data_IF_465678465290
#
_entry.id   IF_465678465290
#
_cell.length_a   1.000
_cell.length_b   1.000
_cell.length_c   1.000
_cell.angle_alpha   90.00
_cell.angle_beta   90.00
_cell.angle_gamma   90.00
#
_symmetry.space_group_name_H-M   'P 1'
#
loop_
_entity.id
_entity.type
_entity.pdbx_description
1 polymer ?
#
# COMPACT_ATOMS: atom_id res chain seq x y z
N UNK A 1 -34.34 45.76 -4.35
CA UNK A 1 -33.78 45.64 -3.47
C UNK A 1 -34.69 43.71 -3.55
N UNK A 2 -34.33 42.99 -3.93
CA UNK A 2 -34.70 41.46 -4.40
C UNK A 2 -33.47 40.75 -4.54
N UNK A 3 -33.76 39.92 -2.64
CA UNK A 3 -32.95 38.61 -2.78
C UNK A 3 -32.99 37.72 -2.98
N UNK A 4 -32.49 37.24 -4.04
CA UNK A 4 -32.40 35.73 -4.42
C UNK A 4 -31.17 35.21 -3.54
N UNK A 5 -32.01 34.22 -3.06
CA UNK A 5 -31.27 33.02 -2.36
C UNK A 5 -30.40 32.18 -3.01
N UNK A 6 -29.19 32.28 -2.86
CA UNK A 6 -28.14 30.86 -3.86
C UNK A 6 -28.16 29.98 -2.95
N UNK A 7 -28.46 28.85 -3.58
CA UNK A 7 -28.31 27.62 -2.46
C UNK A 7 -27.02 27.19 -3.17
N UNK A 8 -25.77 27.05 -2.47
CA UNK A 8 -24.86 26.64 -2.90
C UNK A 8 -25.33 24.78 -2.28
N UNK A 9 -25.07 24.24 -3.61
CA UNK A 9 -24.87 23.05 -4.03
C UNK A 9 -23.11 22.66 -3.50
N UNK A 10 -23.02 21.91 -2.25
CA UNK A 10 -21.73 21.44 -1.74
C UNK A 10 -21.60 19.86 -2.53
N UNK A 11 -21.06 19.93 -3.60
CA UNK A 11 -20.83 18.46 -4.02
C UNK A 11 -19.56 17.79 -3.42
N UNK A 12 -19.95 16.60 -2.65
CA UNK A 12 -19.08 15.79 -1.88
C UNK A 12 -18.34 15.33 -2.99
N UNK A 13 -17.77 15.56 -3.92
CA UNK A 13 -17.09 14.29 -4.72
C UNK A 13 -15.48 14.06 -4.35
N UNK A 14 -15.11 13.56 -3.18
CA UNK A 14 -13.80 12.98 -3.38
C UNK A 14 -13.29 11.44 -2.50
N UNK A 15 -14.37 10.76 -2.91
CA UNK A 15 -14.50 9.12 -2.47
C UNK A 15 -14.63 8.30 -3.43
N UNK A 16 -14.47 8.66 -4.86
CA UNK A 16 -14.43 7.75 -5.80
C UNK A 16 -13.29 7.70 -6.92
N UNK A 17 -12.27 8.49 -6.75
CA UNK A 17 -10.86 8.35 -7.67
C UNK A 17 -10.23 7.97 -7.61
N UNK A 18 -9.51 7.33 -6.59
CA UNK A 18 -8.28 6.13 -6.22
C UNK A 18 -8.80 5.05 -6.63
N UNK A 19 -9.57 4.20 -7.04
CA UNK A 19 -9.85 3.11 -7.46
C UNK A 19 -9.01 2.58 -8.57
N UNK A 20 -9.42 3.93 -9.94
CA UNK A 20 -9.30 3.52 -11.48
C UNK A 20 -8.25 4.54 -11.58
N UNK A 21 -7.35 5.53 -11.03
CA UNK A 21 -6.80 6.79 -11.30
C UNK A 21 -5.21 5.59 -11.87
N UNK A 22 -4.94 5.12 -11.54
CA UNK A 22 -3.63 4.41 -12.53
C UNK A 22 -3.98 4.03 -13.79
N UNK A 23 -5.03 2.75 -14.16
CA UNK A 23 -5.65 2.29 -15.58
C UNK A 23 -5.79 3.56 -16.33
N UNK A 24 -6.75 4.98 -15.86
CA UNK A 24 -7.19 5.97 -16.23
C UNK A 24 -6.22 6.87 -16.53
N UNK A 25 -4.83 6.68 -15.91
CA UNK A 25 -3.41 7.65 -16.26
C UNK A 25 -2.91 6.78 -16.98
N UNK A 26 -2.65 5.50 -17.16
CA UNK A 26 -1.93 4.96 -17.97
C UNK A 26 -2.58 4.76 -19.25
N UNK A 27 -4.10 5.00 -19.58
CA UNK A 27 -4.92 5.15 -20.39
C UNK A 27 -5.01 6.52 -21.09
N UNK A 28 -4.93 7.50 -20.42
CA UNK A 28 -4.49 8.86 -21.00
C UNK A 28 -3.05 9.10 -21.46
N UNK A 29 -2.42 8.77 -21.26
CA UNK A 29 -0.73 8.41 -21.52
C UNK A 29 -0.53 7.75 -22.76
N UNK A 30 -1.47 6.51 -22.78
CA UNK A 30 -1.38 6.08 -24.06
C UNK A 30 -0.77 6.21 -25.56
N UNK A 31 -1.55 7.65 -25.47
CA UNK A 31 -1.11 8.31 -26.92
C UNK A 31 -0.47 9.06 -26.72
N UNK A 32 0.38 9.52 -26.22
CA UNK A 32 1.28 10.26 -25.65
C UNK A 32 3.38 9.69 -25.81
N UNK A 33 2.54 8.57 -26.65
CA UNK A 33 3.98 7.82 -27.41
C UNK A 33 4.91 8.96 -28.44
N UNK A 34 5.89 9.47 -28.06
CA UNK A 34 6.62 9.79 -29.57
C UNK A 34 7.56 8.59 -29.77
N UNK A 35 6.91 7.95 -31.06
CA UNK A 35 7.96 7.10 -31.96
C UNK A 35 9.28 7.83 -32.24
N UNK A 36 9.87 8.70 -31.84
CA UNK A 36 11.07 9.48 -31.90
C UNK A 36 11.86 10.21 -30.75
N UNK A 37 11.63 9.36 -29.59
CA UNK A 37 11.84 10.28 -28.19
C UNK A 37 13.24 10.17 -28.56
N UNK A 38 14.09 10.94 -28.86
CA UNK A 38 15.56 11.00 -28.70
C UNK A 38 16.29 11.26 -27.43
N UNK A 39 15.75 10.93 -26.66
CA UNK A 39 15.75 10.79 -25.06
C UNK A 39 17.17 9.84 -25.22
N UNK A 40 18.60 10.26 -24.90
CA UNK A 40 19.74 9.07 -24.61
C UNK A 40 20.04 9.17 -23.17
N UNK A 41 19.71 8.17 -22.38
CA UNK A 41 20.28 7.66 -21.53
C UNK A 41 21.36 6.99 -20.88
N UNK A 42 22.33 7.74 -20.06
CA UNK A 42 23.34 7.15 -19.95
C UNK A 42 23.42 6.58 -18.24
N UNK A 43 24.09 5.39 -18.15
CA UNK A 43 23.89 4.61 -16.38
C UNK A 43 25.01 5.56 -15.88
N UNK A 44 25.14 6.27 -14.87
CA UNK A 44 26.21 6.62 -13.99
C UNK A 44 26.26 5.43 -12.70
N UNK A 45 25.62 5.11 -11.83
CA UNK A 45 25.41 4.43 -10.77
C UNK A 45 24.35 3.78 -11.25
N UNK A 46 24.42 2.42 -11.07
CA UNK A 46 23.68 1.03 -10.70
C UNK A 46 23.65 0.40 -9.58
N UNK A 47 22.75 0.06 -8.67
CA UNK A 47 22.39 -0.16 -7.04
C UNK A 47 21.83 -1.51 -7.46
N UNK A 48 21.18 -2.11 -8.95
CA UNK A 48 20.60 -3.23 -8.92
C UNK A 48 18.65 -3.08 -8.38
N UNK A 49 18.48 -4.25 -9.01
CA UNK A 49 16.84 -4.07 -8.93
C UNK A 49 16.16 -5.91 -9.32
N UNK A 50 15.22 -5.85 -8.85
CA UNK A 50 14.60 -7.60 -8.91
C UNK A 50 14.16 -7.26 -10.93
N UNK A 51 13.20 -8.66 -10.83
CA UNK A 51 12.66 -8.00 -11.71
C UNK A 51 11.53 -7.20 -11.69
N UNK A 52 10.80 -7.10 -12.85
CA UNK A 52 9.42 -5.67 -12.98
C UNK A 52 8.47 -6.80 -12.81
N UNK A 53 7.48 -6.28 -11.55
CA UNK A 53 6.21 -6.64 -11.33
C UNK A 53 5.26 -5.87 -12.14
N UNK A 54 4.02 -6.38 -12.12
CA UNK A 54 2.78 -5.83 -12.59
C UNK A 54 1.58 -5.58 -11.39
N UNK A 55 1.12 -5.00 -10.97
CA UNK A 55 0.06 -4.60 -9.87
C UNK A 55 -1.17 -4.94 -10.41
N UNK A 56 -1.17 -5.15 -11.92
CA UNK A 56 -2.76 -5.09 -12.74
C UNK A 56 -4.09 -4.21 -12.66
N UNK A 57 -5.02 -4.08 -12.33
CA UNK A 57 -6.13 -3.01 -11.73
C UNK A 57 -6.21 -3.26 -10.62
N UNK A 58 -4.88 -2.93 -9.96
CA UNK A 58 -5.12 -2.69 -8.24
C UNK A 58 -4.30 -1.16 -7.94
N UNK A 59 -4.96 -0.57 -7.01
CA UNK A 59 -4.16 0.57 -5.88
C UNK A 59 -3.06 0.38 -5.72
N UNK A 60 -2.51 -0.95 -5.37
CA UNK A 60 -1.17 -1.10 -4.59
C UNK A 60 0.23 -1.28 -4.95
N UNK A 61 0.78 0.15 -5.80
CA UNK A 61 1.54 0.37 -6.47
C UNK A 61 2.56 0.70 -4.87
N UNK A 62 2.45 1.47 -3.69
CA UNK A 62 2.84 1.28 -2.48
C UNK A 62 3.42 0.16 -2.07
N UNK A 63 2.59 -1.17 -2.21
CA UNK A 63 3.39 -2.22 -2.08
C UNK A 63 4.17 -3.03 -2.78
N UNK A 64 3.40 -2.83 -4.05
CA UNK A 64 4.91 -3.13 -4.94
C UNK A 64 6.20 -2.43 -4.57
N UNK A 65 6.35 -1.45 -4.79
CA UNK A 65 7.42 -0.58 -4.44
C UNK A 65 8.10 -0.60 -3.30
N UNK A 66 7.48 -0.73 -2.32
CA UNK A 66 7.52 -0.72 -1.12
C UNK A 66 8.60 -2.58 -0.69
N UNK A 67 8.03 -3.73 -1.27
CA UNK A 67 8.54 -4.45 -1.34
C UNK A 67 9.07 -4.77 -2.48
N UNK A 68 9.36 -4.34 -3.54
CA UNK A 68 10.28 -3.92 -4.33
C UNK A 68 11.94 -3.90 -3.60
N UNK A 69 11.66 -2.64 -2.92
CA UNK A 69 12.48 -1.93 -1.80
C UNK A 69 13.41 -2.87 -0.93
N UNK A 70 12.35 -3.84 -0.39
CA UNK A 70 12.78 -4.44 0.41
C UNK A 70 13.67 -5.86 -0.30
N UNK A 71 13.00 -6.51 -1.13
CA UNK A 71 13.61 -7.17 -2.07
C UNK A 71 15.41 -6.53 -2.43
N UNK A 72 15.70 -5.13 -2.79
CA UNK A 72 16.72 -4.31 -3.19
C UNK A 72 17.67 -4.20 -2.08
N UNK A 73 17.14 -4.74 -0.73
CA UNK A 73 18.02 -4.36 0.68
C UNK A 73 18.43 -5.52 1.22
N UNK A 74 17.68 -6.42 0.46
CA UNK A 74 18.68 -7.68 0.83
C UNK A 74 19.62 -8.10 0.04
N UNK A 75 19.65 -7.46 -1.26
CA UNK A 75 20.57 -7.23 -2.15
C UNK A 75 21.71 -6.62 -1.69
N UNK A 76 21.49 -5.22 -1.18
CA UNK A 76 22.49 -4.63 -0.23
C UNK A 76 22.97 -5.16 0.96
N UNK A 77 22.09 -6.34 1.65
CA UNK A 77 22.86 -6.84 2.75
C UNK A 77 23.56 -7.73 2.88
N UNK A 78 23.54 -8.17 1.01
CA UNK A 78 24.75 -10.03 0.70
C UNK A 78 23.87 -10.83 0.52
N UNK A 79 22.15 -10.73 1.08
CA UNK A 79 21.30 -12.06 1.00
C UNK A 79 20.80 -12.18 -0.90
N UNK A 80 20.38 -13.51 -0.83
CA UNK A 80 19.72 -13.52 -1.73
C UNK A 80 18.20 -12.99 -2.02
N UNK A 81 17.62 -12.08 -2.78
CA UNK A 81 16.61 -11.72 -2.97
C UNK A 81 15.60 -12.57 -2.96
N UNK A 82 14.60 -12.66 -2.71
CA UNK A 82 12.99 -13.52 -3.21
C UNK A 82 12.05 -12.48 -3.46
N UNK A 83 11.29 -12.80 -4.50
CA UNK A 83 10.10 -12.09 -5.11
C UNK A 83 9.59 -12.35 -3.82
N UNK A 84 8.99 -11.11 -3.15
CA UNK A 84 8.13 -10.76 -1.88
C UNK A 84 6.50 -10.89 -2.19
N UNK A 85 5.50 -11.31 -1.54
CA UNK A 85 4.28 -11.66 -2.07
C UNK A 85 3.59 -10.11 -1.53
N UNK A 86 3.63 -9.19 -3.26
CA UNK A 86 3.41 -8.08 -2.17
C UNK A 86 1.71 -7.73 -2.10
N UNK A 87 0.61 -9.06 -2.46
CA UNK A 87 -0.31 -8.30 -1.85
C UNK A 87 -0.43 -9.59 -0.70
N UNK A 88 0.12 -9.90 -0.19
CA UNK A 88 0.24 -10.53 1.56
C UNK A 88 0.15 -8.79 2.08
N UNK A 89 1.29 -8.16 1.90
CA UNK A 89 1.31 -6.66 2.62
C UNK A 89 -0.11 -5.78 2.01
N UNK A 90 -0.50 -5.97 0.91
CA UNK A 90 -1.74 -5.12 0.56
C UNK A 90 -2.64 -5.39 1.62
N UNK A 91 -3.38 -7.09 1.48
CA UNK A 91 -4.05 -7.82 1.94
C UNK A 91 -3.91 -7.13 3.39
N UNK A 92 -3.06 -7.44 4.56
CA UNK A 92 -3.25 -7.75 5.76
C UNK A 92 -3.20 -5.98 5.97
N UNK A 93 -2.77 -5.16 4.92
CA UNK A 93 -2.71 -3.29 5.08
C UNK A 93 -4.44 -3.46 5.22
N UNK A 94 -5.26 -3.74 4.31
CA UNK A 94 -6.50 -3.77 3.90
C UNK A 94 -7.40 -4.56 5.28
N UNK A 95 -7.10 -5.56 6.24
CA UNK A 95 -7.50 -5.88 7.38
C UNK A 95 -7.08 -4.51 8.49
N UNK A 96 -5.94 -4.11 8.82
CA UNK A 96 -5.46 -2.76 9.20
C UNK A 96 -6.41 -1.71 9.50
N UNK A 97 -6.21 -1.43 7.77
CA UNK A 97 -7.36 -0.05 7.44
C UNK A 97 -8.27 -0.24 7.59
N UNK A 98 -9.33 -1.34 7.64
CA UNK A 98 -10.74 -1.07 7.97
C UNK A 98 -10.91 -1.53 8.87
N UNK A 99 -10.19 -2.02 10.06
CA UNK A 99 -10.87 -1.72 11.57
C UNK A 99 -10.30 -0.52 11.56
N UNK A 100 -9.76 0.03 11.63
CA UNK A 100 -9.33 2.00 11.66
C UNK A 100 -10.75 2.56 11.34
N UNK A 101 -10.56 2.21 9.91
CA UNK A 101 -11.65 2.64 9.33
C UNK A 101 -13.10 2.55 10.18
N UNK A 102 -13.67 1.56 10.53
CA UNK A 102 -14.87 0.88 11.60
C UNK A 102 -15.00 2.21 12.68
N UNK A 103 -13.40 1.96 13.38
CA UNK A 103 -13.62 2.47 14.79
C UNK A 103 -13.03 4.30 15.17
N UNK A 104 -12.63 4.36 13.68
CA UNK A 104 -12.53 6.25 13.34
C UNK A 104 -14.00 6.76 12.27
N UNK A 105 -15.14 5.29 12.96
CA UNK A 105 -16.70 5.87 12.35
C UNK A 105 -16.74 6.41 10.39
N UNK A 106 -15.92 5.39 9.74
CA UNK A 106 -15.55 6.23 8.40
C UNK A 106 -14.91 7.48 7.96
N UNK A 107 -14.29 8.09 9.14
CA UNK A 107 -13.36 9.40 9.33
C UNK A 107 -11.81 9.24 8.31
N UNK A 108 -11.69 7.92 7.92
CA UNK A 108 -10.20 7.60 7.84
C UNK A 108 -10.66 7.33 5.80
N UNK A 109 -9.52 7.56 4.96
CA UNK A 109 -9.94 7.05 3.67
C UNK A 109 -9.96 5.74 3.37
N UNK A 110 -11.05 4.84 2.44
CA UNK A 110 -10.94 3.98 2.17
C UNK A 110 -10.98 3.95 0.97
N UNK A 111 -10.05 2.60 0.53
CA UNK A 111 -9.24 2.33 -0.81
C UNK A 111 -8.12 1.29 -1.01
N UNK A 112 -7.92 1.21 -1.99
CA UNK A 112 -6.73 0.05 -2.63
C UNK A 112 -4.93 1.26 -1.87
N UNK A 113 -5.09 2.25 -1.92
CA UNK A 113 -4.09 3.05 -1.23
C UNK A 113 -3.88 2.76 -0.07
N UNK A 114 -2.50 3.25 0.07
CA UNK A 114 -1.49 3.36 1.21
C UNK A 114 0.12 4.00 0.84
N UNK A 115 1.07 3.84 1.87
CA UNK A 115 2.37 4.62 1.90
C UNK A 115 3.22 3.45 1.98
N UNK A 116 4.19 3.68 1.78
CA UNK A 116 5.51 2.99 2.26
C UNK A 116 5.81 2.26 3.64
N UNK A 117 5.86 2.80 4.75
CA UNK A 117 5.06 2.63 5.71
C UNK A 117 4.53 1.49 6.42
N UNK A 118 3.27 1.43 5.28
CA UNK A 118 2.40 0.61 5.83
C UNK A 118 3.14 -1.08 4.73
N UNK A 119 4.01 -1.08 4.49
CA UNK A 119 4.96 -1.80 4.14
C UNK A 119 5.75 -2.49 5.13
N UNK A 120 6.45 -1.06 5.91
CA UNK A 120 7.37 -1.85 6.84
C UNK A 120 6.84 -2.15 8.29
N UNK A 121 5.26 -1.54 8.33
CA UNK A 121 4.46 -1.65 9.58
C UNK A 121 4.02 -3.77 9.48
N UNK A 122 3.69 -3.58 8.27
CA UNK A 122 2.75 -5.06 7.73
C UNK A 122 4.08 -5.83 8.09
N UNK A 123 5.28 -5.84 7.35
CA UNK A 123 6.56 -7.05 7.52
C UNK A 123 6.84 -6.76 8.72
N UNK A 124 6.50 -5.90 10.23
CA UNK A 124 7.11 -5.90 11.35
C UNK A 124 6.03 -7.10 11.63
N UNK A 125 4.72 -6.08 11.59
CA UNK A 125 3.21 -6.96 12.49
C UNK A 125 3.10 -8.58 11.78
N UNK A 126 3.11 -8.93 10.69
CA UNK A 126 2.76 -10.08 9.99
C UNK A 126 3.56 -10.90 9.30
N UNK A 127 4.76 -10.42 9.18
CA UNK A 127 6.00 -10.87 8.16
C UNK A 127 6.11 -10.82 6.96
N UNK A 128 6.53 -11.77 6.25
CA UNK A 128 6.55 -11.64 4.86
C UNK A 128 6.85 -13.39 4.28
N UNK A 129 6.25 -13.02 2.89
CA UNK A 129 6.14 -14.40 2.41
C UNK A 129 6.64 -14.33 1.05
N UNK A 130 7.17 -14.96 0.09
CA UNK A 130 7.60 -15.66 -1.13
C UNK A 130 5.89 -15.57 -1.85
N UNK A 131 6.34 -14.95 -2.93
CA UNK A 131 5.31 -14.72 -4.12
C UNK A 131 4.72 -15.55 -4.74
N UNK A 132 5.34 -17.31 -4.70
CA UNK A 132 5.08 -18.45 -5.30
C UNK A 132 3.86 -19.38 -4.24
N UNK A 133 3.95 -18.21 -2.77
CA UNK A 133 3.22 -18.95 -1.52
C UNK A 133 2.07 -18.42 -1.22
N UNK A 134 1.96 -17.10 -1.50
CA UNK A 134 0.88 -16.23 -1.48
C UNK A 134 0.94 -15.34 -2.93
N UNK A 135 0.11 -15.84 -3.87
CA UNK A 135 -0.06 -14.72 -5.11
C UNK A 135 -0.69 -13.40 -4.99
N UNK A 136 -2.11 -13.82 -4.14
CA UNK A 136 -3.05 -13.00 -4.06
C UNK A 136 -4.40 -13.09 -5.31
N UNK A 137 -3.98 -14.48 -6.59
CA UNK A 137 -4.51 -14.70 -7.66
C UNK A 137 -5.54 -15.48 -7.23
N UNK A 138 -6.70 -15.53 -7.93
CA UNK A 138 -7.74 -16.81 -7.69
C UNK A 138 -7.35 -17.59 -8.85
N UNK A 139 -7.71 -19.02 -8.94
CA UNK A 139 -7.62 -19.68 -10.37
C UNK A 139 -7.91 -19.22 -11.27
N UNK A 140 -7.11 -19.48 -12.77
CA UNK A 140 -6.83 -18.53 -13.85
C UNK A 140 -6.97 -17.39 -13.96
N UNK A 141 -6.42 -16.45 -12.98
CA UNK A 141 -6.05 -14.94 -12.94
C UNK A 141 -4.63 -14.95 -13.58
N UNK A 142 -4.25 -14.15 -13.81
CA UNK A 142 -2.67 -13.87 -14.45
C UNK A 142 -2.16 -12.31 -13.99
N UNK A 143 -3.52 -11.51 -13.32
CA UNK A 143 -2.89 -10.26 -13.47
C UNK A 143 -4.47 -10.08 -11.60
N UNK A 144 -3.73 -8.76 -10.85
CA UNK A 144 -4.80 -8.27 -9.74
C UNK A 144 -5.82 -7.69 -10.71
N UNK A 145 -6.88 -7.82 -9.93
CA UNK A 145 -8.40 -6.38 -10.89
C UNK A 145 -9.16 -6.49 -8.74
N UNK A 146 -8.94 -5.32 -8.28
CA UNK A 146 -9.61 -5.31 -7.43
C UNK A 146 -10.86 -4.42 -7.23
N UNK A 147 -11.48 -3.84 -8.16
CA UNK A 147 -12.58 -3.43 -8.26
C UNK A 147 -13.70 -4.10 -7.76
N UNK A 148 -14.10 -5.20 -8.14
CA UNK A 148 -14.90 -5.74 -7.72
C UNK A 148 -14.74 -6.29 -5.89
N UNK A 149 -13.63 -6.77 -4.93
CA UNK A 149 -13.30 -7.10 -4.08
C UNK A 149 -13.46 -5.23 -3.20
N UNK A 150 -12.70 -4.43 -3.62
CA UNK A 150 -13.13 -2.98 -3.11
C UNK A 150 -14.53 -2.71 -3.03
N UNK A 151 -15.71 -2.72 -3.88
CA UNK A 151 -17.07 -2.79 -4.35
C UNK A 151 -17.75 -3.45 -3.46
N UNK A 152 -17.24 -4.46 -3.01
CA UNK A 152 -17.85 -5.51 -2.09
C UNK A 152 -17.10 -5.21 -0.60
N UNK A 153 -16.48 -4.54 -0.17
CA UNK A 153 -15.84 -3.88 1.36
C UNK A 153 -16.38 -3.11 1.60
N UNK A 154 -16.51 -1.41 0.56
CA UNK A 154 -17.43 -0.62 1.69
C UNK A 154 -18.48 -0.94 1.72
N UNK A 155 -19.51 -1.48 1.07
CA UNK A 155 -20.76 -1.76 1.99
C UNK A 155 -20.82 -2.62 3.48
N UNK A 156 -19.66 -3.36 3.59
CA UNK A 156 -19.92 -3.74 4.88
C UNK A 156 -18.96 -3.27 5.29
N UNK A 157 -17.81 -2.19 5.83
CA UNK A 157 -17.22 -1.29 5.88
C UNK A 157 -18.13 -0.01 6.63
N UNK A 158 -19.55 0.30 5.89
CA UNK A 158 -20.43 1.04 5.89
C UNK A 158 -21.63 0.69 7.08
N UNK A 159 -21.97 -0.49 6.68
CA UNK A 159 -22.93 -1.28 7.72
C UNK A 159 -21.89 -1.15 9.04
N UNK A 160 -20.60 -1.98 9.07
CA UNK A 160 -20.17 -1.68 10.64
C UNK A 160 -19.94 -0.66 11.03
N UNK A 161 -19.73 0.46 10.56
CA UNK A 161 -19.64 2.03 11.21
C UNK A 161 -20.89 2.16 11.49
N UNK A 162 -22.31 1.93 10.84
CA UNK A 162 -23.30 2.35 11.19
C UNK A 162 -23.81 1.50 12.37
N UNK A 163 -23.42 0.08 12.60
CA UNK A 163 -24.00 -0.57 13.65
C UNK A 163 -23.25 -0.05 14.75
N UNK A 164 -21.53 -0.03 14.86
CA UNK A 164 -20.81 0.47 15.59
C UNK A 164 -21.50 1.75 16.57
N UNK A 165 -22.33 2.40 15.67
CA UNK A 165 -22.31 3.98 16.57
C UNK A 165 -23.68 3.92 16.79
N UNK A 166 -24.09 2.56 16.82
CA UNK A 166 -25.57 2.49 17.63
C UNK A 166 -25.50 1.44 19.09
N UNK A 167 -24.04 0.96 19.03
CA UNK A 167 -23.66 0.03 20.37
C UNK A 167 -22.69 -0.34 19.85
N UNK A 168 -22.13 -1.28 21.09
CA UNK A 168 -21.22 -2.17 20.72
C UNK A 168 -21.15 -3.14 19.86
N UNK A 169 -20.05 -3.50 18.94
CA UNK A 169 -19.99 -4.79 17.79
C UNK A 169 -19.53 -5.54 18.93
N UNK A 170 -20.42 -6.76 17.60
CA UNK A 170 -20.00 -8.33 18.15
C UNK A 170 -18.54 -8.21 18.21
N UNK A 171 -18.23 -9.32 18.85
CA UNK A 171 -16.24 -9.49 19.13
C UNK A 171 -15.74 -9.94 18.34
N UNK A 172 -16.98 -10.61 16.73
CA UNK A 172 -16.05 -11.02 15.73
C UNK A 172 -15.94 -10.86 14.49
N UNK A 173 -16.36 -9.04 14.63
CA UNK A 173 -17.12 -8.54 13.38
C UNK A 173 -16.44 -8.24 12.33
N UNK A 174 -14.75 -8.27 12.54
CA UNK A 174 -13.46 -8.83 11.27
C UNK A 174 -13.80 -9.58 10.75
N UNK A 175 -14.48 -10.70 10.92
CA UNK A 175 -14.32 -12.01 10.77
C UNK A 175 -15.57 -11.80 9.04
N UNK A 176 -16.16 -11.09 9.25
CA UNK A 176 -16.62 -10.39 7.92
C UNK A 176 -16.14 -9.72 6.74
N UNK A 177 -15.43 -8.96 7.49
CA UNK A 177 -14.29 -8.19 6.30
C UNK A 177 -13.20 -9.32 5.73
N UNK A 178 -12.46 -10.37 6.45
CA UNK A 178 -11.67 -11.36 6.67
C UNK A 178 -11.96 -12.45 5.64
N UNK A 179 -13.09 -12.58 5.87
CA UNK A 179 -13.61 -13.40 4.63
C UNK A 179 -13.97 -13.11 3.03
N UNK A 180 -14.27 -11.94 3.21
CA UNK A 180 -14.12 -10.76 1.69
C UNK A 180 -12.96 -11.01 1.32
N UNK A 181 -11.69 -10.60 1.79
CA UNK A 181 -10.58 -10.75 1.57
C UNK A 181 -10.01 -12.17 1.11
N UNK A 182 -10.48 -13.20 2.00
CA UNK A 182 -9.61 -14.04 2.02
C UNK A 182 -10.60 -15.03 0.37
N UNK A 183 -11.92 -14.64 0.06
CA UNK A 183 -12.81 -14.79 -0.73
C UNK A 183 -11.91 -14.31 -1.95
N UNK A 184 -11.28 -12.91 -2.36
CA UNK A 184 -10.73 -12.47 -3.53
C UNK A 184 -9.34 -12.52 -3.52
N UNK A 185 -7.93 -13.02 -2.27
CA UNK A 185 -7.00 -13.05 -2.42
C UNK A 185 -6.73 -14.43 -1.84
N UNK A 186 -7.36 -15.03 -1.66
CA UNK A 186 -7.06 -16.63 -0.90
C UNK A 186 -6.54 -15.95 0.56
N UNK A 187 -6.46 -17.31 1.60
CA UNK A 187 -6.48 -17.24 2.80
C UNK A 187 -4.66 -16.94 2.84
N UNK A 188 -4.59 -16.49 4.09
CA UNK A 188 -3.24 -15.72 4.53
C UNK A 188 -2.45 -17.52 5.19
N UNK A 189 -1.66 -17.83 4.25
CA UNK A 189 -0.68 -19.27 4.86
C UNK A 189 -0.15 -19.22 6.30
N UNK A 190 -0.64 -20.05 7.37
CA UNK A 190 -0.04 -19.43 8.57
C UNK A 190 1.48 -20.41 8.88
N UNK A 191 1.67 -21.13 8.04
CA UNK A 191 3.06 -22.44 7.06
C UNK A 191 3.36 -22.35 6.39
N UNK A 192 4.57 -22.60 5.57
CA UNK A 192 4.71 -22.36 4.27
C UNK A 192 6.18 -23.32 4.59
N UNK A 193 6.58 -23.76 3.30
CA UNK A 193 7.93 -24.48 3.27
C UNK A 193 8.63 -24.18 2.47
N UNK A 194 10.25 -23.44 2.41
CA UNK A 194 10.72 -22.47 1.57
C UNK A 194 12.00 -23.05 1.49
N UNK A 195 12.40 -23.74 0.87
CA UNK A 195 14.29 -24.36 0.63
C UNK A 195 14.24 -25.36 1.14
N UNK A 196 13.22 -26.09 1.68
CA UNK A 196 13.33 -27.22 2.80
C UNK A 196 12.89 -27.27 3.71
N UNK A 197 12.93 -25.82 4.27
CA UNK A 197 12.50 -25.74 5.66
C UNK A 197 10.90 -25.17 5.70
N UNK A 198 10.33 -25.37 6.68
CA UNK A 198 9.04 -24.97 7.13
C UNK A 198 9.22 -23.29 7.82
N UNK A 199 8.72 -22.43 7.22
CA UNK A 199 8.65 -21.29 7.90
C UNK A 199 6.71 -20.77 8.21
N UNK A 200 6.97 -19.55 9.30
CA UNK A 200 5.91 -19.21 9.32
C UNK A 200 5.95 -17.28 8.25
N UNK A 201 5.50 -16.67 8.03
CA UNK A 201 5.26 -15.67 7.41
C UNK A 201 6.27 -14.70 8.27
N UNK A 202 6.07 -14.71 9.93
CA UNK A 202 7.39 -13.97 10.74
C UNK A 202 8.62 -14.52 10.78
N UNK A 203 8.74 -16.00 10.68
CA UNK A 203 10.31 -16.45 10.89
C UNK A 203 11.01 -16.66 9.40
N UNK A 204 10.12 -16.46 8.24
CA UNK A 204 10.24 -15.82 6.93
C UNK A 204 11.45 -14.62 7.08
N UNK A 205 10.16 -13.56 7.63
CA UNK A 205 10.67 -12.41 7.75
C UNK A 205 12.34 -12.04 8.19
N UNK A 206 11.93 -12.63 9.79
CA UNK A 206 13.27 -12.50 10.38
C UNK A 206 14.50 -13.50 9.95
N UNK A 207 14.43 -14.91 9.45
CA UNK A 207 15.61 -15.45 8.84
C UNK A 207 16.27 -15.69 7.57
N UNK A 208 15.00 -15.42 6.83
CA UNK A 208 15.38 -15.29 5.39
C UNK A 208 15.34 -13.60 4.63
N UNK A 209 14.51 -13.13 5.39
CA UNK A 209 14.17 -11.48 4.62
C UNK A 209 15.40 -11.00 5.31
N UNK A 210 15.52 -11.08 6.81
CA UNK A 210 16.71 -10.34 8.04
C UNK A 210 16.76 -9.01 7.93
N UNK A 211 15.49 -7.84 7.20
CA UNK A 211 15.50 -7.01 7.46
C UNK A 211 14.79 -6.37 8.59
N UNK A 212 15.77 -5.34 9.82
CA UNK A 212 14.92 -4.44 10.94
C UNK A 212 13.89 -3.73 10.50
N UNK A 213 13.32 -3.54 10.63
CA UNK A 213 12.24 -2.58 10.43
C UNK A 213 12.61 -1.06 11.03
N UNK A 214 13.33 -1.14 12.16
CA UNK A 214 13.89 0.10 12.73
C UNK A 214 14.62 0.53 12.22
N UNK A 215 15.06 -0.06 11.00
CA UNK A 215 16.37 0.73 10.26
C UNK A 215 15.89 1.43 9.86
N UNK A 216 14.34 1.53 8.94
CA UNK A 216 14.18 2.62 7.42
C UNK A 216 13.28 3.65 8.54
N UNK A 217 13.33 4.75 7.61
CA UNK A 217 12.68 6.13 7.63
C UNK A 217 12.13 6.61 6.59
N UNK A 218 10.77 7.32 6.85
CA UNK A 218 10.56 8.04 5.68
C UNK A 218 10.66 9.72 6.16
N UNK A 219 10.93 10.01 4.88
CA UNK A 219 11.61 11.51 4.51
C UNK A 219 10.78 12.13 3.84
N UNK A 220 10.48 13.51 4.25
CA UNK A 220 9.68 14.38 2.97
C UNK A 220 9.74 15.59 3.06
N UNK A 221 9.20 16.93 2.02
CA UNK A 221 9.94 17.89 1.96
C UNK A 221 8.62 18.66 1.55
N UNK A 222 7.54 19.73 2.99
CA UNK A 222 6.74 20.24 3.14
C UNK A 222 6.86 21.92 3.13
N UNK A 223 6.80 22.53 2.67
CA UNK A 223 7.54 24.20 3.24
C UNK A 223 6.20 24.45 4.02
N UNK A 224 5.06 24.16 4.31
CA UNK A 224 4.11 24.58 5.65
C UNK A 224 4.14 23.95 6.89
N UNK A 225 5.43 23.50 6.48
CA UNK A 225 5.11 22.20 8.05
C UNK A 225 6.64 22.57 8.67
N UNK A 226 7.45 22.63 10.01
CA UNK A 226 8.94 23.37 10.41
C UNK A 226 10.01 21.68 10.02
N UNK A 227 10.89 22.20 9.09
CA UNK A 227 11.91 21.42 9.35
C UNK A 227 12.54 20.75 9.98
N UNK A 228 13.40 19.42 10.01
CA UNK A 228 13.81 18.68 11.43
C UNK A 228 12.76 18.37 12.21
N UNK A 229 12.08 18.24 11.66
CA UNK A 229 11.04 17.76 12.82
C UNK A 229 9.80 16.57 12.06
N UNK A 230 9.19 15.86 13.00
CA UNK A 230 8.16 14.62 12.53
C UNK A 230 6.62 15.11 12.22
N UNK A 231 6.29 15.41 11.32
CA UNK A 231 4.75 15.75 11.01
C UNK A 231 3.89 14.42 10.00
N UNK A 232 2.78 14.13 9.94
CA UNK A 232 1.66 13.14 9.37
C UNK A 232 1.50 13.63 8.28
N UNK A 233 1.80 13.46 7.21
CA UNK A 233 1.92 14.03 5.70
C UNK A 233 0.25 13.91 5.32
N UNK A 234 -0.65 15.26 5.08
CA UNK A 234 -1.72 15.20 5.13
C UNK A 234 -2.96 14.24 3.59
N UNK A 235 -2.32 13.23 3.58
CA UNK A 235 -2.48 12.52 2.42
C UNK A 235 -3.57 11.16 2.67
N UNK A 236 -4.55 11.24 1.80
CA UNK A 236 -5.79 10.28 2.46
C UNK A 236 -5.07 8.79 2.68
N UNK A 237 -4.36 8.37 1.88
CA UNK A 237 -3.45 7.49 1.70
C UNK A 237 -2.82 7.12 2.83
N UNK A 238 -1.98 8.14 4.18
CA UNK A 238 -1.45 7.45 5.52
C UNK A 238 -2.61 7.26 6.42
N UNK A 239 -3.55 6.68 6.31
CA UNK A 239 -4.62 6.07 6.88
C UNK A 239 -4.08 5.38 8.70
N UNK A 240 -3.27 5.45 8.80
CA UNK A 240 -2.21 4.74 9.97
C UNK A 240 -1.74 6.23 10.73
N UNK A 241 -1.43 7.38 10.04
CA UNK A 241 -1.36 8.41 10.50
C UNK A 241 0.15 8.47 10.96
N UNK A 242 0.83 7.71 10.33
CA UNK A 242 2.29 7.85 10.46
C UNK A 242 3.20 9.32 10.31
N UNK A 243 4.50 9.28 10.75
CA UNK A 243 5.08 10.47 10.57
C UNK A 243 6.24 10.22 9.66
N UNK A 244 6.68 11.23 9.11
CA UNK A 244 8.00 11.55 8.41
C UNK A 244 8.90 12.45 9.01
N UNK A 245 9.68 12.13 8.57
CA UNK A 245 10.58 13.51 8.60
C UNK A 245 10.55 14.48 7.78
N UNK A 246 10.62 15.95 7.94
CA UNK A 246 10.63 16.55 6.82
C UNK A 246 11.43 17.29 6.52
N UNK A 247 12.26 17.69 5.54
CA UNK A 247 13.59 18.38 5.60
C UNK A 247 13.38 19.50 4.33
N UNK A 248 14.38 19.98 3.97
CA UNK A 248 14.55 20.96 2.93
C UNK A 248 14.63 20.20 1.71
N UNK A 249 14.04 20.88 0.47
CA UNK A 249 14.05 19.85 -0.49
C UNK A 249 15.60 19.56 -0.99
N UNK A 250 16.62 20.39 -1.14
CA UNK A 250 17.91 20.31 -1.17
C UNK A 250 18.53 19.68 -0.29
N UNK A 251 17.89 18.55 1.00
CA UNK A 251 18.73 18.07 1.87
C UNK A 251 18.36 16.45 1.50
N UNK A 252 16.72 16.70 0.94
CA UNK A 252 15.79 15.18 0.53
C UNK A 252 16.67 15.03 -0.81
N UNK A 253 17.23 15.58 -1.75
CA UNK A 253 17.98 15.44 -2.94
C UNK A 253 19.58 14.64 -2.19
N UNK A 254 20.15 15.47 -1.65
CA UNK A 254 21.49 15.43 -1.16
C UNK A 254 21.53 13.67 -0.58
N UNK A 255 20.23 13.29 0.23
CA UNK A 255 19.92 11.94 0.77
C UNK A 255 19.84 11.04 -0.16
N UNK A 256 18.81 11.36 -1.50
CA UNK A 256 18.69 10.36 -2.71
C UNK A 256 20.36 9.80 -3.30
N UNK A 257 21.16 11.20 -3.20
CA UNK A 257 22.32 11.26 -3.94
C UNK A 257 23.57 10.32 -2.74
N UNK A 258 23.31 10.18 -1.67
CA UNK A 258 24.19 9.35 -0.57
C UNK A 258 23.76 8.26 -0.27
N UNK A 259 22.41 7.85 -0.80
CA UNK A 259 21.64 6.69 -0.43
C UNK A 259 22.39 5.56 -1.13
#
# INVERSE_FOLDING_TARGET
MKNTKIVSLLFVLSAGSMMFAQDDLINKLKNNQSQNANFQFTTLKDVGATSVKNQGSSGTCWSYSGNSFLESEMQRMGKKPVDLAEIFTARNSYHDKAKLYVLNNGAISWGDGGELHDVINMYKKYGAVPQDVYTGLKQGQTLNNFSEMQGKLKPVLDSLVQAGSKGKLTDNWMASVDAILDEYLGKVPTNFTYEGKSYTPQTFAKEVVGINPEDYVEISSYKDYPYYQKFVVPIPDNWSHDSDWNVPMKDLTAIIDNA
#
